data_IF_722484157719
#
_entry.id   IF_722484157719
#
_cell.length_a   1.000
_cell.length_b   1.000
_cell.length_c   1.000
_cell.angle_alpha   90.00
_cell.angle_beta   90.00
_cell.angle_gamma   90.00
#
_symmetry.space_group_name_H-M   'P 1'
#
loop_
_entity.id
_entity.type
_entity.pdbx_description
1 polymer ?
#
# COMPACT_ATOMS: atom_id res chain seq x y z
N UNK A 1 2.74 24.43 16.15
CA UNK A 1 3.63 23.20 16.22
C UNK A 1 2.12 21.83 16.06
N UNK A 2 1.87 21.01 15.92
CA UNK A 2 0.88 19.89 15.80
C UNK A 2 1.60 18.41 15.84
N UNK A 3 1.10 17.22 16.58
CA UNK A 3 1.28 16.39 16.18
C UNK A 3 0.29 15.80 15.28
N UNK A 4 0.70 15.09 13.87
CA UNK A 4 0.08 13.71 13.23
C UNK A 4 0.27 12.62 12.75
N UNK A 5 -0.75 12.10 11.92
CA UNK A 5 -0.73 10.51 12.05
C UNK A 5 -1.11 10.53 10.34
N UNK A 6 -0.20 11.20 10.17
CA UNK A 6 -0.60 11.15 8.25
C UNK A 6 -1.00 9.98 7.34
N UNK A 7 -1.92 10.06 6.19
CA UNK A 7 -2.06 8.95 5.73
C UNK A 7 -0.93 9.87 4.21
N UNK A 8 -0.40 8.41 3.83
CA UNK A 8 0.60 9.01 2.85
C UNK A 8 0.12 7.98 1.79
N UNK A 9 0.27 9.19 0.88
CA UNK A 9 -0.19 8.64 -1.08
C UNK A 9 0.52 8.82 -2.09
N UNK A 10 0.20 8.24 -3.06
CA UNK A 10 1.48 8.80 -4.57
C UNK A 10 1.15 9.99 -4.95
N UNK A 11 1.88 10.91 -5.08
CA UNK A 11 1.48 12.52 -5.92
C UNK A 11 1.26 11.97 -7.40
N UNK A 12 0.94 13.04 -7.90
CA UNK A 12 0.18 13.03 -9.01
C UNK A 12 -0.85 13.60 -9.31
N UNK A 13 -1.55 13.82 -10.82
CA UNK A 13 -2.62 14.40 -11.32
C UNK A 13 -3.40 12.69 -11.75
N UNK A 14 -4.71 12.49 -11.09
CA UNK A 14 -5.32 11.36 -11.56
C UNK A 14 -6.65 12.29 -11.53
N UNK A 15 -7.62 11.60 -13.27
CA UNK A 15 -8.74 12.10 -13.15
C UNK A 15 -9.74 12.24 -12.47
N UNK A 16 -9.73 10.93 -11.71
CA UNK A 16 -10.69 10.75 -10.66
C UNK A 16 -10.78 11.23 -9.27
N UNK A 17 -9.25 12.28 -8.90
CA UNK A 17 -8.66 12.06 -7.81
C UNK A 17 -8.45 11.05 -6.63
N UNK A 18 -8.29 10.00 -6.91
CA UNK A 18 -8.18 8.71 -6.45
C UNK A 18 -6.35 8.44 -6.16
N UNK A 19 -5.68 8.29 -5.44
CA UNK A 19 -4.75 7.97 -5.09
C UNK A 19 -4.32 7.16 -4.11
N UNK A 20 -3.43 5.92 -5.03
CA UNK A 20 -3.13 4.87 -3.94
C UNK A 20 -2.19 5.23 -2.51
N UNK A 21 -2.51 4.54 -1.64
CA UNK A 21 -2.32 4.72 -0.34
C UNK A 21 -0.40 3.97 -0.13
N UNK A 22 0.03 4.70 0.31
CA UNK A 22 1.57 4.67 0.72
C UNK A 22 1.77 3.93 1.85
N UNK A 23 2.49 2.79 2.78
CA UNK A 23 2.04 2.40 3.43
C UNK A 23 3.56 3.28 4.55
N UNK A 24 4.60 3.93 3.57
CA UNK A 24 6.07 3.81 3.80
C UNK A 24 6.16 4.66 2.54
N UNK A 25 6.82 5.76 3.77
CA UNK A 25 7.34 6.83 2.68
C UNK A 25 9.15 6.01 1.85
N UNK A 26 9.07 5.69 0.60
CA UNK A 26 10.24 5.28 -0.09
C UNK A 26 11.40 6.26 -0.40
N UNK A 27 12.58 5.74 0.05
CA UNK A 27 13.86 6.82 -0.13
C UNK A 27 14.03 7.16 -1.60
N UNK A 28 14.20 8.29 -2.09
CA UNK A 28 13.92 9.20 -3.42
C UNK A 28 13.05 9.57 -3.53
N UNK A 29 11.57 9.27 -3.22
CA UNK A 29 10.26 9.95 -3.75
C UNK A 29 9.42 10.71 -3.10
N UNK A 30 9.50 11.41 -3.59
CA UNK A 30 7.67 12.27 -3.12
C UNK A 30 6.79 11.82 -2.71
N UNK A 31 5.92 11.40 -1.55
CA UNK A 31 4.64 11.50 -1.40
C UNK A 31 3.69 12.48 -0.84
N UNK A 32 2.32 12.61 -1.02
CA UNK A 32 1.49 13.45 -0.54
C UNK A 32 1.01 13.13 1.30
N UNK A 33 1.43 13.48 1.66
CA UNK A 33 0.95 13.50 3.51
C UNK A 33 -0.12 14.42 3.85
N UNK A 34 -1.52 13.36 3.59
CA UNK A 34 -3.00 13.87 4.01
C UNK A 34 -3.37 13.52 5.41
N UNK A 35 -3.75 14.63 6.22
CA UNK A 35 -4.11 15.06 7.48
C UNK A 35 -5.39 15.96 7.90
N UNK A 36 -5.85 15.71 8.80
CA UNK A 36 -7.19 16.40 9.42
C UNK A 36 -6.40 17.57 10.42
N UNK A 37 -6.30 18.51 10.38
CA UNK A 37 -6.04 19.57 10.93
C UNK A 37 -6.38 21.62 10.50
N UNK A 38 -5.65 22.35 11.22
CA UNK A 38 -6.13 23.90 10.73
C UNK A 38 -5.61 23.57 9.39
N UNK A 39 -6.40 24.83 8.74
CA UNK A 39 -6.48 24.85 7.21
C UNK A 39 -5.07 26.05 6.70
N UNK A 40 -4.45 25.93 6.16
CA UNK A 40 -3.28 26.86 5.72
C UNK A 40 -3.40 27.51 4.27
N UNK A 41 -3.58 28.57 3.95
CA UNK A 41 -3.42 29.54 2.38
C UNK A 41 -2.34 29.45 1.60
N UNK A 42 -1.89 28.90 0.50
CA UNK A 42 -0.90 29.76 -0.26
C UNK A 42 0.29 28.10 -0.20
N UNK A 43 1.23 28.16 -0.69
CA UNK A 43 2.07 27.22 -0.68
C UNK A 43 3.37 27.38 0.60
N UNK A 44 2.60 27.09 1.95
CA UNK A 44 3.98 27.69 2.90
C UNK A 44 4.98 26.14 3.08
N UNK A 45 6.28 26.26 2.88
CA UNK A 45 6.98 25.28 3.58
C UNK A 45 6.70 24.65 5.29
N UNK A 46 6.82 23.42 5.09
CA UNK A 46 6.70 22.49 6.19
C UNK A 46 8.20 21.77 6.53
N UNK A 47 8.05 21.76 7.78
CA UNK A 47 9.08 20.82 8.20
C UNK A 47 8.59 19.66 9.09
N UNK A 48 8.98 18.35 8.84
CA UNK A 48 8.36 17.18 9.63
C UNK A 48 9.38 16.70 10.56
N UNK A 49 8.94 16.65 12.03
CA UNK A 49 10.46 15.95 12.70
C UNK A 49 9.41 14.99 13.13
N UNK A 50 10.28 14.27 13.76
CA UNK A 50 10.01 12.61 14.83
C UNK A 50 10.37 13.17 16.21
N UNK A 51 9.82 13.09 17.51
CA UNK A 51 9.92 13.30 19.06
C UNK A 51 11.34 11.92 19.00
N UNK A 52 12.58 12.71 19.17
CA UNK A 52 13.72 11.52 20.03
C UNK A 52 13.47 11.65 21.08
N UNK A 53 12.88 11.05 22.04
CA UNK A 53 13.11 10.39 23.60
C UNK A 53 14.82 10.82 23.82
N UNK A 54 15.44 11.72 24.31
CA UNK A 54 16.92 11.58 25.03
C UNK A 54 16.74 9.88 25.85
N UNK A 55 17.68 8.77 24.96
CA UNK A 55 17.78 7.36 26.02
C UNK A 55 18.43 7.77 26.89
N UNK A 56 17.77 7.62 28.10
CA UNK A 56 18.98 7.56 29.12
C UNK A 56 20.16 6.87 28.59
N UNK A 57 20.80 5.82 27.58
CA UNK A 57 21.42 5.35 27.66
C UNK A 57 22.92 5.31 26.77
N UNK A 58 22.38 6.67 26.20
CA UNK A 58 23.37 7.11 25.38
C UNK A 58 24.16 7.86 25.27
N UNK A 59 24.27 8.87 27.39
CA UNK A 59 24.99 9.85 27.69
C UNK A 59 25.90 9.16 28.08
N UNK A 60 26.82 8.48 26.44
CA UNK A 60 28.57 8.14 27.03
C UNK A 60 28.60 8.74 25.47
N UNK A 61 28.72 9.60 25.03
CA UNK A 61 29.67 10.45 24.12
C UNK A 61 29.48 12.07 24.53
N UNK A 62 30.12 12.35 25.32
CA UNK A 62 30.38 14.06 25.27
C UNK A 62 30.97 14.33 23.95
N UNK A 63 30.81 15.49 23.29
CA UNK A 63 31.38 16.63 22.80
C UNK A 63 30.27 16.41 21.55
N UNK A 64 29.32 17.35 21.60
CA UNK A 64 28.52 18.41 20.65
C UNK A 64 27.77 18.60 21.38
N UNK A 65 27.51 19.87 22.30
CA UNK A 65 26.64 20.47 22.63
C UNK A 65 25.61 21.50 21.51
N UNK A 66 24.98 21.65 21.23
CA UNK A 66 23.88 21.79 20.16
C UNK A 66 22.70 21.80 20.44
N UNK A 67 22.23 22.38 21.42
CA UNK A 67 21.00 22.43 21.94
C UNK A 67 19.64 21.78 21.40
N UNK A 68 20.21 19.99 21.66
CA UNK A 68 19.33 19.11 21.60
C UNK A 68 17.99 19.14 22.09
N UNK A 69 17.34 19.58 20.97
CA UNK A 69 15.29 19.92 20.96
C UNK A 69 14.72 18.21 21.45
N UNK A 70 15.55 17.39 20.86
CA UNK A 70 14.74 16.10 21.51
C UNK A 70 13.66 15.92 19.78
N UNK A 71 14.61 16.77 19.16
CA UNK A 71 13.31 16.28 17.36
C UNK A 71 14.61 16.33 16.66
N UNK A 72 14.10 15.17 15.43
CA UNK A 72 14.80 15.15 14.52
C UNK A 72 14.00 15.03 13.48
N UNK A 73 14.34 16.00 12.55
CA UNK A 73 14.02 16.19 11.39
C UNK A 73 14.19 15.12 10.12
N UNK A 74 12.98 14.41 9.69
CA UNK A 74 12.66 13.45 8.85
C UNK A 74 12.49 13.67 7.71
N UNK A 75 11.89 15.14 7.17
CA UNK A 75 10.96 15.32 6.02
C UNK A 75 10.90 17.07 5.63
N UNK A 76 11.33 17.46 4.56
CA UNK A 76 11.08 19.06 4.56
C UNK A 76 9.63 18.52 3.48
N UNK A 77 8.93 19.42 3.10
CA UNK A 77 7.62 19.67 2.07
C UNK A 77 7.17 21.27 2.27
N UNK A 78 6.00 21.29 1.14
CA UNK A 78 5.14 21.85 0.95
C UNK A 78 3.76 22.27 1.39
N UNK A 79 3.13 22.87 1.70
CA UNK A 79 1.48 22.71 1.73
C UNK A 79 1.04 23.15 0.40
N UNK A 80 0.36 21.76 0.34
CA UNK A 80 -0.88 22.03 -1.01
C UNK A 80 -1.95 22.69 -0.45
N UNK A 81 -2.63 23.00 -1.70
CA UNK A 81 -4.09 23.55 -1.04
C UNK A 81 -5.08 22.34 -0.53
N UNK A 82 -6.07 22.92 0.67
CA UNK A 82 -6.71 22.20 1.59
C UNK A 82 -7.80 21.91 0.32
N UNK A 83 -7.89 20.16 0.69
CA UNK A 83 -8.71 19.77 -0.51
C UNK A 83 -9.56 18.57 0.69
N UNK A 84 -10.77 18.14 0.49
CA UNK A 84 -11.75 17.25 0.67
C UNK A 84 -12.57 16.07 -0.05
N UNK A 85 -11.36 16.68 -1.09
CA UNK A 85 -12.07 15.89 -2.29
C UNK A 85 -11.18 14.66 -2.32
N UNK A 86 -9.85 14.50 -2.08
CA UNK A 86 -8.69 14.02 -2.63
C UNK A 86 -9.09 12.37 -1.47
N UNK A 87 -9.28 11.33 -2.58
CA UNK A 87 -9.35 10.10 -2.33
C UNK A 87 -8.52 8.94 -1.58
N UNK A 88 -8.15 8.30 -0.64
CA UNK A 88 -7.00 7.48 -0.58
C UNK A 88 -7.07 6.48 -0.48
N UNK A 89 -6.95 5.64 -1.42
CA UNK A 89 -7.37 4.02 -1.67
C UNK A 89 -6.27 3.25 -1.31
N UNK A 90 -6.17 2.11 -0.23
CA UNK A 90 -5.67 1.10 0.14
C UNK A 90 -5.83 -0.18 -0.80
N UNK A 91 -4.75 -0.41 -1.51
CA UNK A 91 -4.96 -1.54 -1.83
C UNK A 91 -4.78 -3.07 -1.41
N UNK A 92 -5.34 -4.13 -1.49
CA UNK A 92 -4.93 -5.41 -0.66
C UNK A 92 -4.96 -6.77 -1.48
N UNK A 93 -3.89 -7.20 -1.76
CA UNK A 93 -3.57 -8.50 -2.52
C UNK A 93 -4.36 -9.59 -1.90
N UNK A 94 -5.01 -10.41 -2.80
CA UNK A 94 -4.66 -11.79 -2.42
C UNK A 94 -4.06 -12.79 -3.27
N UNK A 95 -3.58 -13.60 -2.68
CA UNK A 95 -2.51 -14.38 -3.19
C UNK A 95 -2.71 -15.95 -3.04
N UNK A 96 -2.54 -16.49 -4.40
CA UNK A 96 -3.21 -18.19 -4.38
C UNK A 96 -1.70 -18.96 -5.15
N UNK A 97 -1.75 -19.94 -5.26
CA UNK A 97 -0.87 -20.59 -5.82
C UNK A 97 -1.60 -21.74 -6.61
N UNK A 98 -1.18 -22.15 -7.44
CA UNK A 98 -1.25 -22.94 -9.07
C UNK A 98 -0.74 -24.03 -8.25
N UNK A 99 -2.22 -25.14 -8.52
CA UNK A 99 -1.86 -26.46 -8.12
C UNK A 99 -1.71 -27.49 -9.13
N UNK A 100 -3.20 -27.45 -9.92
CA UNK A 100 -2.81 -28.30 -11.25
C UNK A 100 -3.21 -27.45 -12.41
N UNK A 101 -2.49 -27.61 -13.36
CA UNK A 101 -2.19 -26.74 -14.67
C UNK A 101 -2.78 -27.55 -15.81
N UNK A 102 -4.00 -27.27 -16.36
CA UNK A 102 -4.27 -28.03 -17.86
C UNK A 102 -4.58 -26.80 -18.83
N UNK A 103 -3.71 -27.23 -20.06
CA UNK A 103 -3.69 -25.91 -20.72
C UNK A 103 -4.00 -24.54 -19.93
N UNK A 104 -4.72 -23.99 -20.61
CA UNK A 104 -5.44 -22.49 -19.63
C UNK A 104 -6.52 -22.39 -18.75
N UNK A 105 -6.64 -24.02 -17.88
CA UNK A 105 -7.53 -24.21 -16.78
C UNK A 105 -6.69 -24.01 -15.74
N UNK A 106 -6.20 -23.26 -14.67
CA UNK A 106 -5.68 -23.53 -13.56
C UNK A 106 -6.29 -23.86 -12.24
N UNK A 107 -6.15 -25.01 -11.20
CA UNK A 107 -6.56 -24.56 -10.06
C UNK A 107 -5.65 -24.12 -9.13
N UNK A 108 -6.44 -23.18 -8.62
CA UNK A 108 -5.74 -22.75 -7.56
C UNK A 108 -5.84 -22.63 -6.03
N UNK A 109 -4.58 -22.96 -5.10
CA UNK A 109 -5.45 -23.10 -4.05
C UNK A 109 -4.67 -21.93 -2.94
N UNK A 110 -5.42 -21.83 -1.50
CA UNK A 110 -4.57 -20.66 -0.64
C UNK A 110 -4.91 -19.47 -0.45
N UNK A 111 -5.55 -19.12 -1.69
CA UNK A 111 -6.49 -17.61 -2.33
C UNK A 111 -7.57 -17.64 -1.33
N UNK A 112 -8.70 -18.46 -1.16
CA UNK A 112 -9.48 -18.51 -0.11
C UNK A 112 -10.06 -20.09 0.29
N UNK A 113 -10.42 -19.95 1.11
CA UNK A 113 -10.83 -21.18 2.35
C UNK A 113 -12.20 -21.63 2.27
N UNK A 114 -13.01 -20.65 1.70
CA UNK A 114 -14.77 -20.94 1.77
C UNK A 114 -15.09 -21.17 0.11
N UNK A 115 -15.94 -21.69 -0.41
CA UNK A 115 -16.57 -22.00 -1.26
C UNK A 115 -17.86 -20.56 -1.82
N UNK A 116 -17.67 -19.56 -0.62
CA UNK A 116 -18.65 -18.45 -0.87
C UNK A 116 -17.85 -17.74 -0.72
N UNK A 117 -16.73 -17.07 -0.62
CA UNK A 117 -15.91 -16.14 -0.74
C UNK A 117 -15.64 -16.42 -2.63
N UNK A 118 -15.10 -17.54 -2.82
CA UNK A 118 -14.98 -17.73 -4.55
C UNK A 118 -15.84 -17.01 -5.52
N UNK A 119 -17.30 -17.75 -4.74
CA UNK A 119 -18.42 -16.96 -5.84
C UNK A 119 -18.60 -15.42 -5.46
N UNK A 120 -18.41 -15.23 -4.26
CA UNK A 120 -18.46 -13.39 -4.03
C UNK A 120 -17.77 -12.53 -4.74
N UNK A 121 -16.27 -13.44 -5.30
CA UNK A 121 -15.00 -12.70 -6.01
C UNK A 121 -15.16 -13.51 -7.20
N UNK A 122 -15.86 -14.24 -7.61
CA UNK A 122 -16.22 -14.31 -9.02
C UNK A 122 -15.46 -13.34 -10.66
N UNK A 123 -16.42 -12.22 -10.29
CA UNK A 123 -16.62 -11.71 -11.09
C UNK A 123 -15.07 -10.43 -11.14
N UNK A 124 -14.40 -11.34 -10.16
CA UNK A 124 -13.35 -9.92 -10.20
C UNK A 124 -11.74 -10.62 -11.20
N UNK A 125 -10.98 -9.80 -11.76
CA UNK A 125 -10.15 -9.91 -12.78
C UNK A 125 -8.60 -10.31 -11.55
N UNK A 126 -8.27 -11.57 -12.21
CA UNK A 126 -7.10 -12.32 -11.74
C UNK A 126 -5.63 -11.63 -12.46
N UNK A 127 -4.90 -11.61 -11.84
CA UNK A 127 -3.31 -11.21 -12.44
C UNK A 127 -2.39 -11.75 -11.69
N UNK A 128 -1.32 -12.68 -12.81
CA UNK A 128 0.05 -13.58 -12.08
C UNK A 128 1.04 -12.22 -12.18
N UNK A 129 2.23 -12.52 -10.65
CA UNK A 129 3.10 -11.71 -10.78
C UNK A 129 3.90 -11.52 -12.28
N UNK A 130 3.80 -12.65 -12.98
CA UNK A 130 4.48 -12.51 -14.44
C UNK A 130 3.80 -11.94 -15.81
N UNK A 131 2.50 -11.04 -15.15
CA UNK A 131 1.88 -10.50 -15.86
C UNK A 131 0.87 -11.43 -16.83
N UNK A 132 0.51 -12.11 -16.51
CA UNK A 132 -0.79 -13.41 -17.16
C UNK A 132 -1.85 -12.47 -16.46
N UNK A 133 -3.30 -12.76 -17.32
CA UNK A 133 -4.78 -12.00 -16.45
C UNK A 133 -5.22 -13.55 -17.50
N UNK A 134 -6.23 -13.44 -16.28
CA UNK A 134 -7.68 -14.12 -16.01
C UNK A 134 -8.78 -14.09 -15.04
N UNK A 135 -9.97 -14.94 -15.00
CA UNK A 135 -10.68 -15.24 -14.26
C UNK A 135 -10.85 -16.45 -13.67
N UNK A 136 -11.85 -16.10 -12.51
CA UNK A 136 -12.47 -17.37 -11.68
C UNK A 136 -13.53 -17.93 -12.70
N UNK A 137 -13.48 -19.74 -12.92
CA UNK A 137 -14.65 -19.83 -13.51
C UNK A 137 -15.42 -20.27 -12.77
N UNK A 138 -15.12 -21.61 -11.73
CA UNK A 138 -15.98 -22.13 -10.65
C UNK A 138 -15.32 -22.23 -9.57
N UNK A 139 -16.06 -22.81 -8.33
CA UNK A 139 -15.33 -22.83 -6.99
C UNK A 139 -15.15 -24.91 -7.14
N UNK A 140 -14.33 -25.05 -6.20
CA UNK A 140 -13.63 -26.51 -6.52
C UNK A 140 -14.42 -27.17 -5.06
N UNK A 141 -14.83 -28.10 -4.63
CA UNK A 141 -15.09 -28.23 -3.14
C UNK A 141 -16.12 -27.28 -2.34
N UNK A 142 -15.77 -27.60 -0.85
CA UNK A 142 -15.73 -26.79 0.34
C UNK A 142 -14.52 -25.64 0.67
N UNK A 143 -13.02 -26.08 0.46
CA UNK A 143 -12.10 -25.22 1.23
C UNK A 143 -11.37 -24.24 0.08
N UNK A 144 -12.07 -23.71 -0.22
CA UNK A 144 -12.12 -22.58 -1.20
C UNK A 144 -10.73 -22.68 -2.59
N UNK A 145 -10.94 -23.85 -3.10
CA UNK A 145 -10.07 -23.87 -4.08
C UNK A 145 -11.26 -23.66 -5.66
N UNK A 146 -10.54 -23.26 -6.69
CA UNK A 146 -11.08 -22.35 -7.67
C UNK A 146 -10.32 -23.08 -9.20
N UNK A 147 -11.45 -23.22 -10.06
CA UNK A 147 -10.69 -23.29 -11.42
C UNK A 147 -10.85 -21.60 -11.79
N UNK A 148 -9.46 -21.13 -12.71
CA UNK A 148 -9.75 -20.18 -12.97
C UNK A 148 -9.11 -19.99 -14.70
N UNK A 149 -9.50 -19.44 -15.12
CA UNK A 149 -8.92 -19.50 -16.74
C UNK A 149 -7.93 -18.12 -16.99
N UNK A 150 -6.71 -18.34 -17.68
CA UNK A 150 -5.70 -17.39 -18.48
C UNK A 150 -5.69 -17.40 -19.59
N UNK A 151 -4.72 -16.02 -19.84
CA UNK A 151 -4.98 -15.81 -21.16
C UNK A 151 -3.46 -16.90 -22.04
N UNK A 152 -2.93 -17.04 -21.17
CA UNK A 152 -1.81 -18.46 -21.67
C UNK A 152 -1.36 -19.39 -20.20
N UNK A 153 -0.46 -19.96 -20.55
CA UNK A 153 -0.09 -21.15 -20.26
C UNK A 153 0.97 -20.53 -18.80
N UNK A 154 0.49 -20.96 -17.63
CA UNK A 154 0.90 -20.20 -16.22
C UNK A 154 2.33 -21.30 -15.97
N UNK A 155 3.50 -20.90 -15.15
CA UNK A 155 3.97 -21.80 -14.41
C UNK A 155 3.84 -22.13 -13.40
N UNK A 156 3.92 -23.44 -12.41
CA UNK A 156 3.43 -23.71 -11.02
C UNK A 156 4.16 -23.18 -9.94
N UNK A 157 5.06 -22.18 -10.01
CA UNK A 157 6.13 -20.66 -9.55
C UNK A 157 5.81 -20.01 -9.81
N UNK A 158 4.86 -19.84 -10.66
CA UNK A 158 3.83 -17.89 -10.44
C UNK A 158 2.94 -18.07 -9.36
N UNK A 159 2.89 -16.92 -9.16
CA UNK A 159 1.91 -16.40 -7.97
C UNK A 159 0.89 -15.54 -8.14
N UNK A 160 -0.62 -16.20 -8.12
CA UNK A 160 -1.63 -15.77 -8.78
C UNK A 160 -1.97 -14.36 -7.83
#
# INVERSE_FOLDING_TARGET
>A
RFTINPLFSQPGNTPNDVHKYCRYLHPGQSAVATFTGPVTWGAVPVLFFKRTTPNAEAAQSEEEQASDVGLTLIATGTALPPSTSRVVAKRVILTGHPYHINKRIVTIRYMFFNREDVEWFKALPLWTRRGRSGYVKEALGTHGYFKATFDAHINPQDAV
#
